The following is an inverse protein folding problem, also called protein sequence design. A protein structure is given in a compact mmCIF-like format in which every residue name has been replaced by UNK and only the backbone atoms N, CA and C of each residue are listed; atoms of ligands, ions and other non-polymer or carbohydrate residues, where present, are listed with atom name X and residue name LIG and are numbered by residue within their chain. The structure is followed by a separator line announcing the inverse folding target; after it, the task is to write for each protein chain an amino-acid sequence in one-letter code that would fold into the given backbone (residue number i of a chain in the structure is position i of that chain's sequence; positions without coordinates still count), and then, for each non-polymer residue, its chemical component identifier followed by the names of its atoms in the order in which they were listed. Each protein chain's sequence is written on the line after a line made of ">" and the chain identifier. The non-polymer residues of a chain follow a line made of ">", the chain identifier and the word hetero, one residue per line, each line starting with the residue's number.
data_IF_151658565265
#
_entry.id   IF_151658565265
#
_cell.length_a   1.000
_cell.length_b   1.000
_cell.length_c   1.000
_cell.angle_alpha   90.00
_cell.angle_beta   90.00
_cell.angle_gamma   90.00
#
_symmetry.space_group_name_H-M   'P 1'
#
loop_
_entity.id
_entity.type
_entity.pdbx_description
1 polymer ?
#
# COMPACT_ATOMS: atom_id res chain seq x y z
N UNK A 1 -2.72 0.74 -6.67
CA UNK A 1 -3.83 0.87 -5.66
C UNK A 1 -2.99 -0.05 -4.58
N UNK A 2 -3.61 0.25 -3.35
CA UNK A 2 -3.28 -0.59 -1.93
C UNK A 2 -3.92 -1.09 -0.83
N UNK A 3 -4.39 -2.55 -0.67
CA UNK A 3 -5.24 -3.34 0.43
C UNK A 3 -4.49 -3.34 1.71
N UNK A 4 -4.85 -2.80 2.86
CA UNK A 4 -4.73 -3.26 3.72
C UNK A 4 -6.09 -4.72 4.14
N UNK A 5 -5.11 -5.40 5.09
CA UNK A 5 -5.99 -6.10 6.34
C UNK A 5 -5.70 -6.49 7.55
N UNK A 6 -6.84 -7.41 7.74
CA UNK A 6 -6.25 -7.83 9.68
C UNK A 6 -6.41 -9.11 9.86
N UNK A 7 -6.71 -9.82 10.63
CA UNK A 7 -6.77 -10.94 11.06
C UNK A 7 -5.90 -12.06 9.97
N UNK A 8 -4.92 -11.84 9.76
CA UNK A 8 -3.69 -12.24 9.31
C UNK A 8 -2.58 -12.55 10.14
N UNK A 9 -1.96 -13.86 10.34
CA UNK A 9 -0.61 -13.97 10.50
C UNK A 9 0.60 -14.28 9.23
N UNK A 10 0.73 -12.86 8.58
CA UNK A 10 1.53 -13.14 7.46
C UNK A 10 2.86 -14.04 7.19
N UNK A 11 3.41 -14.35 7.90
CA UNK A 11 4.43 -15.31 8.53
C UNK A 11 3.97 -16.65 8.40
N UNK A 12 2.74 -16.90 8.45
CA UNK A 12 2.62 -18.45 8.78
C UNK A 12 1.10 -18.30 7.33
N UNK A 13 0.65 -18.00 7.24
CA UNK A 13 -0.41 -17.95 6.45
C UNK A 13 -0.75 -16.87 5.11
N UNK A 14 -1.10 -18.00 4.14
CA UNK A 14 -0.89 -17.17 2.67
C UNK A 14 -2.65 -16.16 2.89
N UNK A 15 -3.08 -15.28 1.94
CA UNK A 15 -3.63 -14.58 1.43
C UNK A 15 -4.98 -15.00 1.33
N UNK A 16 -4.90 -16.40 0.86
CA UNK A 16 -5.72 -17.47 0.07
C UNK A 16 -6.81 -17.85 1.10
N UNK A 17 -7.86 -17.27 1.31
CA UNK A 17 -9.11 -17.40 2.35
C UNK A 17 -8.97 -17.15 3.59
N UNK A 18 -7.61 -15.81 3.94
CA UNK A 18 -7.56 -15.82 5.07
C UNK A 18 -7.34 -14.37 5.58
N UNK A 19 -7.76 -13.91 6.34
CA UNK A 19 -7.62 -12.13 6.73
C UNK A 19 -8.73 -11.62 6.46
N UNK A 20 -8.93 -10.27 6.84
CA UNK A 20 -10.04 -9.49 6.79
C UNK A 20 -9.46 -8.12 5.96
N UNK A 21 -10.47 -7.22 4.53
CA UNK A 21 -9.57 -6.18 3.93
C UNK A 21 -10.55 -5.16 5.28
N UNK A 22 -9.15 -4.40 5.83
CA UNK A 22 -9.77 -2.67 6.80
C UNK A 22 -9.90 -2.14 5.63
N UNK A 23 -8.96 -1.81 4.84
CA UNK A 23 -9.33 -0.02 4.00
C UNK A 23 -8.45 -0.75 2.58
N UNK A 24 -8.58 0.59 1.58
CA UNK A 24 -7.61 0.42 0.47
C UNK A 24 -7.43 1.87 0.04
N UNK A 25 -6.43 2.23 -0.25
CA UNK A 25 -5.99 3.01 -1.83
C UNK A 25 -6.41 2.92 -2.77
N UNK A 26 -6.70 4.36 -3.39
CA UNK A 26 -6.49 4.42 -5.19
C UNK A 26 -6.13 5.86 -4.87
N UNK A 27 -4.65 5.60 -6.17
CA UNK A 27 -4.48 7.17 -6.50
C UNK A 27 -4.38 7.33 -8.34
N UNK A 28 -4.97 8.31 -8.33
CA UNK A 28 -5.52 8.65 -9.50
C UNK A 28 -3.97 9.19 -10.09
N UNK A 29 -3.37 9.79 -10.05
CA UNK A 29 -2.15 9.87 -10.54
C UNK A 29 -2.04 12.22 -10.10
N UNK A 30 -0.89 12.80 -10.20
CA UNK A 30 -1.19 14.16 -10.23
C UNK A 30 -2.43 15.44 -10.62
N UNK A 31 -2.66 14.37 -11.62
CA UNK A 31 -4.14 15.07 -12.99
C UNK A 31 -5.18 14.37 -12.83
N UNK A 32 -5.55 13.59 -11.91
CA UNK A 32 -6.82 13.23 -11.32
C UNK A 32 -7.52 13.88 -10.29
N UNK A 33 -8.65 14.20 -10.34
CA UNK A 33 -9.53 15.01 -9.91
C UNK A 33 -10.96 14.31 -9.18
N UNK A 34 -10.56 13.81 -7.92
CA UNK A 34 -11.80 12.92 -7.69
C UNK A 34 -13.14 13.64 -6.61
N UNK A 35 -12.91 15.34 -6.54
CA UNK A 35 -13.56 16.16 -6.59
C UNK A 35 -12.42 16.89 -5.22
N UNK A 36 -12.71 18.19 -5.10
CA UNK A 36 -11.97 19.38 -4.68
C UNK A 36 -10.28 19.22 -4.45
N UNK A 37 -10.00 19.00 -5.88
CA UNK A 37 -8.56 18.96 -6.06
C UNK A 37 -8.37 17.72 -5.96
N UNK A 38 -8.98 16.98 -5.64
CA UNK A 38 -8.14 15.54 -4.89
C UNK A 38 -7.91 14.16 -5.87
N UNK A 39 -6.39 13.64 -6.05
CA UNK A 39 -6.39 12.76 -6.80
C UNK A 39 -6.11 11.45 -5.91
N UNK A 40 -6.30 11.33 -4.60
CA UNK A 40 -6.86 10.17 -3.86
C UNK A 40 -8.05 9.47 -3.50
N UNK A 41 -8.45 8.38 -3.24
CA UNK A 41 -9.53 8.11 -2.41
C UNK A 41 -9.06 6.82 -1.31
N UNK A 42 -9.28 7.28 -0.35
CA UNK A 42 -9.35 6.26 0.84
C UNK A 42 -10.65 5.14 1.13
N UNK A 43 -10.83 4.18 1.42
CA UNK A 43 -11.99 3.64 1.37
C UNK A 43 -11.78 2.71 2.67
N UNK A 44 -12.65 3.05 3.38
CA UNK A 44 -12.91 2.15 5.10
C UNK A 44 -13.98 1.58 4.89
N UNK A 45 -13.28 0.03 4.76
CA UNK A 45 -13.96 -1.49 4.54
C UNK A 45 -14.30 -1.73 6.51
N UNK A 46 -13.57 -1.55 7.49
CA UNK A 46 -13.54 -1.96 8.54
C UNK A 46 -14.57 -1.16 9.47
N UNK A 47 -15.32 -0.15 9.37
CA UNK A 47 -16.07 0.63 9.81
C UNK A 47 -16.82 1.44 9.39
N UNK A 48 -16.82 1.56 7.72
CA UNK A 48 -17.54 2.38 6.66
C UNK A 48 -18.50 1.30 5.71
N UNK A 49 -18.74 -0.05 5.80
CA UNK A 49 -19.84 -0.55 5.48
C UNK A 49 -19.33 -2.16 4.70
N UNK A 50 -17.97 -2.41 5.49
CA UNK A 50 -17.80 -4.47 4.97
C UNK A 50 -18.08 -3.99 3.75
N UNK A 51 -18.71 -5.33 3.25
CA UNK A 51 -18.59 -5.86 1.79
C UNK A 51 -19.24 -4.76 0.96
N UNK A 52 -20.24 -4.14 1.94
CA UNK A 52 -21.21 -3.48 0.79
C UNK A 52 -20.42 -1.90 0.38
N UNK A 53 -19.75 -1.82 0.86
CA UNK A 53 -18.75 -0.62 0.31
C UNK A 53 -17.78 -1.16 -0.61
N UNK A 54 -17.26 -2.59 -0.47
CA UNK A 54 -16.80 -3.22 -1.64
C UNK A 54 -17.68 -3.38 -2.89
N UNK A 55 -18.76 -3.70 -2.91
CA UNK A 55 -19.13 -3.80 -3.73
C UNK A 55 -20.06 -2.27 -4.45
N UNK A 56 -20.10 -1.29 -4.23
CA UNK A 56 -19.63 -0.12 -5.15
C UNK A 56 -18.48 -0.27 -5.61
N UNK A 57 -17.32 -0.93 -5.26
CA UNK A 57 -16.18 -0.45 -6.30
C UNK A 57 -15.81 -1.92 -6.98
N UNK A 58 -17.12 -2.84 -7.47
CA UNK A 58 -16.91 -4.21 -7.71
C UNK A 58 -16.85 -3.80 -9.72
N UNK A 59 -17.15 -2.90 -9.97
CA UNK A 59 -16.82 -2.41 -11.22
C UNK A 59 -15.15 -2.21 -11.81
N UNK A 60 -15.18 -1.39 -10.82
CA UNK A 60 -13.89 -0.61 -10.68
C UNK A 60 -12.44 -1.94 -10.37
N UNK A 61 -12.32 -2.87 -9.70
CA UNK A 61 -12.20 -4.01 -9.48
C UNK A 61 -11.91 -5.24 -10.86
N UNK A 62 -13.34 -4.93 -11.50
CA UNK A 62 -13.11 -5.90 -12.76
C UNK A 62 -12.93 -5.71 -13.99
N UNK A 63 -12.79 -4.52 -14.32
CA UNK A 63 -13.25 -4.05 -15.12
C UNK A 63 -11.38 -3.50 -16.07
N UNK A 64 -11.60 -4.34 -17.04
CA UNK A 64 -9.99 -4.45 -17.64
C UNK A 64 -9.39 -2.81 -18.04
N UNK A 65 -10.52 -2.40 -18.58
CA UNK A 65 -10.04 -0.90 -19.24
C UNK A 65 -9.50 -0.20 -18.15
N UNK A 66 -9.72 -0.46 -17.21
CA UNK A 66 -9.08 0.41 -15.72
C UNK A 66 -7.85 -0.34 -15.47
N UNK A 67 -6.71 0.46 -15.71
CA UNK A 67 -5.29 -0.22 -15.73
C UNK A 67 -4.56 0.58 -14.44
N UNK A 68 -4.50 -1.24 -13.67
CA UNK A 68 -4.05 -1.08 -12.02
C UNK A 68 -2.68 -0.94 -11.99
N UNK A 69 -1.60 -0.46 -11.14
CA UNK A 69 -0.34 -0.62 -10.74
C UNK A 69 -0.30 -1.47 -9.25
N UNK A 70 0.55 -2.24 -8.76
CA UNK A 70 -0.10 -2.82 -7.66
C UNK A 70 1.65 -2.92 -7.11
N UNK A 71 1.66 -3.47 -5.89
CA UNK A 71 3.19 -3.77 -5.25
C UNK A 71 2.84 -4.75 -4.82
N UNK A 72 3.21 -5.80 -5.26
CA UNK A 72 2.83 -7.45 -5.20
C UNK A 72 1.36 -7.62 -5.19
N UNK A 73 0.84 -7.59 -6.33
CA UNK A 73 -0.11 -7.83 -7.05
C UNK A 73 -1.09 -9.23 -6.30
N UNK A 74 -0.07 -10.05 -6.61
CA UNK A 74 -1.02 -11.44 -6.06
C UNK A 74 -1.49 -11.41 -4.40
N UNK A 75 -1.18 -10.86 -3.90
CA UNK A 75 -1.15 -10.63 -2.25
C UNK A 75 -2.94 -10.13 -2.64
N UNK A 76 -3.05 -8.86 -2.90
CA UNK A 76 -3.72 -7.65 -3.14
C UNK A 76 -5.24 -8.30 -4.04
N UNK A 77 -4.52 -9.32 -5.07
CA UNK A 77 -5.72 -9.81 -5.82
C UNK A 77 -6.34 -11.03 -5.04
N UNK A 78 -6.04 -11.94 -4.31
CA UNK A 78 -6.19 -13.04 -3.72
C UNK A 78 -6.71 -12.27 -2.29
N UNK A 79 -6.89 -11.21 -2.01
CA UNK A 79 -7.70 -10.76 -0.58
C UNK A 79 -8.76 -10.51 -0.95
N UNK A 80 -9.18 -9.34 -2.16
CA UNK A 80 -9.80 -9.30 -2.98
C UNK A 80 -11.15 -10.13 -3.54
N UNK A 81 -10.66 -10.90 -3.94
CA UNK A 81 -10.98 -12.08 -4.55
C UNK A 81 -11.81 -13.24 -3.52
N UNK A 82 -11.26 -13.31 -2.26
CA UNK A 82 -12.27 -13.94 -1.30
C UNK A 82 -13.20 -12.80 -1.37
N UNK A 83 -13.46 -11.66 -1.23
CA UNK A 83 -14.83 -11.35 -1.17
C UNK A 83 -15.56 -11.81 -2.14
N UNK A 84 -15.32 -12.11 -3.46
CA UNK A 84 -15.78 -12.65 -4.76
C UNK A 84 -16.17 -11.86 -5.59
N UNK A 85 -15.15 -10.48 -5.43
CA UNK A 85 -14.42 -9.98 -6.56
C UNK A 85 -13.64 -10.18 -7.45
N UNK A 86 -13.93 -10.51 -8.77
CA UNK A 86 -12.52 -11.12 -9.95
C UNK A 86 -11.93 -9.66 -10.00
N UNK A 87 -10.85 -9.56 -10.06
CA UNK A 87 -9.72 -8.30 -10.28
C UNK A 87 -9.17 -8.60 -11.70
N UNK A 88 -9.06 -7.17 -12.37
CA UNK A 88 -9.08 -7.42 -13.68
C UNK A 88 -8.36 -6.27 -13.93
N UNK A 89 -7.63 -5.53 -15.08
CA UNK A 89 -6.72 -4.18 -15.65
C UNK A 89 -5.76 -4.40 -14.52
N UNK A 90 -4.87 -5.84 -14.82
CA UNK A 90 -3.42 -5.84 -14.42
C UNK A 90 -2.42 -4.81 -15.27
N UNK A 91 -1.84 -3.95 -14.63
CA UNK A 91 -1.20 -3.29 -15.91
C UNK A 91 0.45 -3.41 -15.24
N UNK A 92 0.73 -3.54 -14.09
CA UNK A 92 2.28 -3.33 -13.56
C UNK A 92 2.42 -4.08 -11.99
N UNK A 93 3.33 -4.55 -11.70
CA UNK A 93 4.06 -5.58 -10.06
C UNK A 93 5.30 -4.56 -9.87
N UNK A 94 5.33 -3.06 -9.09
CA UNK A 94 6.73 -2.42 -9.32
C UNK A 94 7.47 -3.14 -8.39
N UNK A 95 7.22 -4.71 -7.47
CA UNK A 95 7.96 -5.68 -7.09
C UNK A 95 8.68 -6.27 -8.03
N UNK A 96 7.82 -7.14 -9.10
CA UNK A 96 8.21 -7.31 -10.02
C UNK A 96 9.54 -6.62 -10.96
N UNK A 97 8.70 -5.65 -11.79
CA UNK A 97 9.68 -4.86 -12.30
C UNK A 97 10.79 -4.28 -11.63
N UNK A 98 10.59 -4.13 -10.40
CA UNK A 98 12.40 -3.96 -9.48
C UNK A 98 12.82 -5.12 -9.92
N UNK A 99 12.32 -6.53 -9.50
CA UNK A 99 13.42 -7.99 -9.93
C UNK A 99 13.85 -7.59 -11.19
N UNK A 100 13.13 -7.10 -12.01
CA UNK A 100 13.55 -7.62 -13.82
C UNK A 100 14.66 -6.38 -14.10
N UNK A 101 14.53 -5.28 -13.31
CA UNK A 101 15.06 -4.42 -13.18
C UNK A 101 16.79 -4.51 -12.78
N UNK A 102 16.89 -5.24 -11.73
CA UNK A 102 17.90 -5.59 -10.66
C UNK A 102 17.37 -6.76 -9.91
N UNK A 103 17.74 -7.88 -10.09
CA UNK A 103 17.61 -9.31 -9.24
C UNK A 103 18.63 -9.05 -8.70
N UNK A 104 19.58 -8.85 -8.38
CA UNK A 104 20.53 -9.40 -6.86
C UNK A 104 20.28 -8.01 -5.85
N UNK A 105 19.46 -7.07 -5.94
CA UNK A 105 18.88 -6.29 -5.03
C UNK A 105 18.41 -7.00 -3.47
N UNK A 106 18.05 -8.47 -3.51
CA UNK A 106 17.86 -8.60 -2.67
C UNK A 106 19.00 -8.62 -1.30
N UNK A 107 20.58 -8.62 -1.80
CA UNK A 107 21.45 -8.51 -1.31
C UNK A 107 21.60 -7.05 -1.02
N UNK A 108 20.98 -6.21 -1.30
CA UNK A 108 21.21 -4.58 -1.71
C UNK A 108 19.88 -3.98 -1.48
N UNK A 109 19.09 -3.98 -0.20
CA UNK A 109 17.97 -3.17 0.01
C UNK A 109 16.86 -4.26 0.01
N UNK A 110 16.49 -4.95 -0.92
CA UNK A 110 15.25 -5.90 -0.74
C UNK A 110 13.95 -4.99 -1.85
N UNK A 111 13.02 -5.36 -2.16
CA UNK A 111 12.23 -5.24 -3.07
C UNK A 111 10.68 -4.67 -1.83
N UNK A 112 10.60 -4.40 -1.15
CA UNK A 112 9.79 -3.66 0.05
C UNK A 112 9.57 -2.47 -0.80
N UNK A 113 8.23 -2.11 -1.00
CA UNK A 113 7.61 -0.66 -1.38
C UNK A 113 8.68 0.54 -0.33
N UNK A 114 9.12 0.49 0.67
CA UNK A 114 9.78 0.94 1.55
C UNK A 114 11.18 1.12 0.92
N UNK A 115 11.86 0.21 1.04
CA UNK A 115 13.31 0.12 0.38
C UNK A 115 13.32 0.66 -0.93
N UNK A 116 12.33 0.00 -1.93
CA UNK A 116 12.16 0.62 -3.61
C UNK A 116 12.10 2.40 -3.48
N UNK A 117 11.09 3.02 -3.10
CA UNK A 117 10.73 4.11 -2.75
C UNK A 117 11.61 5.10 -2.00
N UNK A 118 12.01 4.72 -1.31
CA UNK A 118 13.25 5.54 -0.61
C UNK A 118 14.62 5.32 -1.27
N UNK A 119 14.88 4.61 -2.01
CA UNK A 119 16.48 4.51 -2.80
C UNK A 119 16.57 5.66 -3.92
N UNK A 120 17.14 6.80 -3.84
CA UNK A 120 17.26 7.62 -4.66
C UNK A 120 18.09 6.93 -6.37
N UNK A 121 18.57 5.65 -6.37
CA UNK A 121 18.61 5.27 -7.53
C UNK A 121 17.88 4.41 -8.16
N UNK A 122 16.90 4.00 -7.48
CA UNK A 122 15.72 3.27 -8.07
C UNK A 122 14.75 4.75 -8.75
N UNK A 123 14.89 5.50 -7.59
CA UNK A 123 13.71 6.86 -7.92
C UNK A 123 14.08 7.77 -9.05
N UNK A 124 15.59 7.93 -9.45
CA UNK A 124 16.35 8.70 -10.13
C UNK A 124 15.58 9.52 -11.28
N UNK A 125 14.83 8.26 -12.17
CA UNK A 125 14.24 8.50 -13.28
C UNK A 125 13.06 8.56 -13.45
N UNK A 126 12.36 9.05 -11.66
CA UNK A 126 11.29 9.15 -11.78
C UNK A 126 10.67 10.75 -12.28
N UNK A 127 9.90 10.87 -13.84
CA UNK A 127 9.77 12.43 -13.81
C UNK A 127 8.65 13.00 -13.30
N UNK A 128 8.88 13.40 -11.80
CA UNK A 128 8.76 14.04 -10.52
C UNK A 128 8.75 15.51 -10.77
N UNK A 129 8.42 16.89 -11.09
CA UNK A 129 8.37 17.62 -11.58
C UNK A 129 8.35 18.23 -10.10
N UNK A 130 8.38 18.04 -9.45
CA UNK A 130 8.27 18.12 -7.51
C UNK A 130 9.30 17.30 -6.42
N UNK A 131 10.34 18.07 -6.34
CA UNK A 131 11.36 17.16 -5.46
C UNK A 131 10.49 16.72 -4.09
N UNK A 132 9.03 17.61 -3.50
CA UNK A 132 9.00 17.53 -2.66
C UNK A 132 7.30 16.23 -3.14
N UNK A 133 7.63 15.65 -3.85
CA UNK A 133 6.64 14.48 -4.41
C UNK A 133 7.34 13.27 -3.75
N UNK A 134 8.83 13.22 -3.84
CA UNK A 134 9.93 11.90 -3.69
C UNK A 134 9.63 11.67 -2.52
N UNK A 135 8.81 11.92 -1.46
CA UNK A 135 8.67 11.38 -0.06
C UNK A 135 8.48 9.56 -0.24
N UNK A 136 9.77 8.87 0.23
CA UNK A 136 9.69 7.36 0.16
C UNK A 136 8.48 6.65 1.04
N UNK A 137 7.97 5.96 1.32
CA UNK A 137 7.15 4.94 1.75
C UNK A 137 7.91 5.10 2.94
N UNK A 138 7.21 5.12 4.14
CA UNK A 138 7.53 5.64 5.84
C UNK A 138 7.30 4.28 6.51
N UNK A 139 8.07 3.65 7.14
CA UNK A 139 7.66 2.00 7.56
C UNK A 139 6.42 2.48 9.11
N UNK A 140 5.90 1.40 9.26
CA UNK A 140 5.09 1.66 9.86
C UNK A 140 5.26 1.68 11.30
N UNK A 141 6.55 0.80 11.77
CA UNK A 141 7.34 1.15 12.95
C UNK A 141 7.64 2.68 13.02
N UNK A 142 7.77 3.19 12.22
CA UNK A 142 8.47 4.95 12.32
C UNK A 142 7.48 5.63 12.79
N UNK A 143 6.32 5.55 12.54
CA UNK A 143 4.90 6.20 12.73
C UNK A 143 4.02 5.23 13.77
N UNK A 144 3.79 4.91 14.00
CA UNK A 144 2.98 3.97 14.81
C UNK A 144 3.62 2.53 16.03
N UNK A 145 4.92 2.94 16.41
CA UNK A 145 5.78 2.14 17.44
C UNK A 145 5.56 2.88 18.59
N UNK A 146 4.69 2.63 19.61
CA UNK A 146 4.41 2.71 20.91
C UNK A 146 5.61 2.08 22.30
N UNK A 147 6.17 2.65 22.75
CA UNK A 147 7.77 1.87 23.73
C UNK A 147 6.29 1.04 24.85
N UNK A 148 6.42 0.01 25.18
CA UNK A 148 5.59 -0.65 26.08
C UNK A 148 5.97 0.26 27.52
N UNK A 149 4.85 0.11 28.12
CA UNK A 149 4.83 0.81 29.91
C UNK A 149 5.69 -0.33 30.51
N UNK A 150 6.01 0.12 31.19
CA UNK A 150 6.47 -1.07 32.67
C UNK A 150 4.86 -0.98 33.73
N UNK A 151 5.08 -1.87 34.75
CA UNK A 151 4.42 -1.97 35.59
C UNK A 151 4.49 -0.88 36.50
N UNK A 152 5.79 0.06 36.89
CA UNK A 152 5.80 1.07 37.80
C UNK A 152 5.93 2.41 36.52
N UNK A 153 5.04 2.33 35.74
CA UNK A 153 4.42 3.51 34.80
C UNK A 153 5.44 4.24 33.68
N UNK A 154 6.77 3.40 33.85
CA UNK A 154 8.06 4.34 32.79
C UNK A 154 8.10 3.44 31.52
N UNK A 155 8.78 4.12 30.88
CA UNK A 155 8.76 3.46 29.50
C UNK A 155 9.70 2.46 29.10
N UNK A 156 9.22 1.10 28.68
CA UNK A 156 10.08 -0.01 28.53
C UNK A 156 11.30 0.68 27.00
N UNK A 157 11.83 -0.25 26.90
CA UNK A 157 13.18 -0.78 25.74
C UNK A 157 12.42 -1.29 24.86
N UNK A 158 11.25 -2.30 24.78
CA UNK A 158 10.73 -2.26 23.75
C UNK A 158 9.32 -2.36 22.84
N UNK A 159 9.56 -2.13 21.73
CA UNK A 159 8.69 -1.13 21.06
C UNK A 159 7.44 -2.68 20.40
N UNK A 160 6.84 -1.74 21.04
CA UNK A 160 5.18 -2.52 20.31
C UNK A 160 4.39 -1.81 19.07
N UNK A 161 3.92 -2.47 18.11
CA UNK A 161 2.77 -1.81 17.04
C UNK A 161 1.61 -2.33 17.36
N UNK A 162 0.51 -1.49 17.64
CA UNK A 162 -0.71 -2.17 17.67
C UNK A 162 -0.87 -2.91 16.57
N UNK A 163 -2.27 -4.15 16.48
CA UNK A 163 -2.62 -4.63 15.21
C UNK A 163 -3.44 -3.30 14.42
N UNK A 164 -3.34 -3.91 12.97
CA UNK A 164 -3.72 -2.93 11.86
C UNK A 164 -5.21 -2.19 12.19
N UNK A 165 -6.72 -3.39 12.97
CA UNK A 165 -7.47 -2.74 12.99
C UNK A 165 -7.66 -1.74 14.33
N UNK A 166 -6.98 -1.19 15.15
CA UNK A 166 -6.96 -0.83 16.18
C UNK A 166 -6.20 0.50 15.67
N UNK A 167 -5.06 0.58 14.87
CA UNK A 167 -4.37 1.72 14.26
C UNK A 167 -5.10 2.40 13.34
N UNK A 168 -6.68 1.67 12.49
CA UNK A 168 -6.56 2.30 11.60
C UNK A 168 -8.08 3.30 12.30
N UNK A 169 -8.52 2.60 13.33
CA UNK A 169 -9.28 3.35 14.44
C UNK A 169 -8.48 4.24 15.32
N UNK A 170 -7.98 3.77 15.72
CA UNK A 170 -7.20 5.48 16.98
C UNK A 170 -6.47 6.22 16.57
N UNK A 171 -5.74 5.82 15.30
CA UNK A 171 -4.66 6.74 14.71
C UNK A 171 -5.09 7.40 13.83
N UNK A 172 -6.76 7.43 13.48
CA UNK A 172 -7.08 7.41 11.81
C UNK A 172 -6.38 8.11 10.81
N UNK A 173 -6.10 9.47 11.16
CA UNK A 173 -5.49 10.24 10.32
C UNK A 173 -4.17 9.84 9.82
N UNK A 174 -3.40 9.77 10.87
CA UNK A 174 -2.26 9.26 10.49
C UNK A 174 -2.42 7.87 9.36
N UNK A 175 -2.96 6.88 9.72
CA UNK A 175 -3.11 5.82 9.10
C UNK A 175 -3.80 5.92 7.82
N UNK A 176 -5.03 6.98 7.72
CA UNK A 176 -5.02 7.48 6.37
C UNK A 176 -3.95 7.50 5.20
N UNK A 177 -3.38 9.25 6.04
CA UNK A 177 -1.87 9.53 5.39
C UNK A 177 -1.08 8.15 4.72
N UNK A 178 -0.94 7.17 5.57
CA UNK A 178 -0.03 6.29 5.48
C UNK A 178 -0.40 5.21 4.15
N UNK A 179 -1.83 5.11 4.57
CA UNK A 179 -2.11 4.41 2.96
C UNK A 179 -2.24 4.82 2.13
N UNK A 180 -2.66 6.15 2.13
CA UNK A 180 -2.50 6.92 0.62
C UNK A 180 -1.05 7.23 0.22
N UNK A 181 -0.59 7.46 0.95
CA UNK A 181 0.99 7.77 0.87
C UNK A 181 1.61 6.08 -0.23
N UNK A 182 1.80 4.93 0.56
CA UNK A 182 1.54 3.83 -0.21
C UNK A 182 1.07 3.56 -1.90
N UNK A 183 -0.25 3.98 -1.67
CA UNK A 183 -0.89 3.91 -3.29
C UNK A 183 0.09 4.96 -4.13
N UNK A 184 0.59 5.93 -3.47
CA UNK A 184 1.37 7.03 -4.04
C UNK A 184 2.64 6.55 -4.68
N UNK A 185 3.29 6.22 -4.08
CA UNK A 185 4.83 5.39 -3.55
C UNK A 185 4.69 4.36 -4.80
N UNK A 186 3.66 3.69 -5.15
CA UNK A 186 3.11 2.42 -5.93
C UNK A 186 3.12 3.33 -7.07
N UNK A 187 2.74 4.09 -7.47
CA UNK A 187 2.61 4.95 -8.86
C UNK A 187 3.83 5.54 -9.50
N UNK A 188 4.38 6.50 -8.61
CA UNK A 188 5.68 6.76 -8.27
C UNK A 188 6.84 6.28 -8.92
N UNK A 189 7.02 4.72 -8.08
CA UNK A 189 7.60 3.95 -8.67
C UNK A 189 7.51 2.94 -9.48
N UNK A 190 6.25 2.98 -10.20
CA UNK A 190 5.99 2.74 -11.40
C UNK A 190 6.54 3.38 -12.55
N UNK A 191 6.20 4.61 -12.57
CA UNK A 191 6.77 5.52 -13.06
C UNK A 191 8.94 5.62 -13.38
N UNK A 192 9.10 5.39 -12.38
CA UNK A 192 10.52 5.23 -12.75
C UNK A 192 11.15 3.97 -13.24
N UNK A 193 10.64 2.95 -12.54
CA UNK A 193 11.23 2.03 -13.20
C UNK A 193 10.65 1.27 -14.77
N UNK A 194 9.55 2.01 -14.66
CA UNK A 194 9.21 2.01 -16.60
C UNK A 194 9.81 2.53 -17.26
N UNK A 195 10.97 3.70 -17.03
CA UNK A 195 12.09 4.70 -17.75
C UNK A 195 13.10 3.68 -17.61
N UNK A 196 13.35 2.46 -16.79
CA UNK A 196 14.40 1.69 -17.22
C UNK A 196 14.35 0.60 -17.70
N UNK A 197 13.10 0.21 -17.58
CA UNK A 197 12.69 -1.12 -18.89
C UNK A 197 12.28 -0.64 -20.10
N UNK A 198 11.74 0.72 -20.63
CA UNK A 198 11.74 1.13 -21.57
C UNK A 198 12.73 1.19 -22.60
#
# INVERSE_FOLDING_TARGET
>A
MHVYMAKIDVKQETPVDHGEITCFSIYGGPEADFGGGKSCIWVDVLDGGGKEILEKFANFFSDPSIMKVWHNYSFDCHVIENYGFKVSGFHADTMHMARLWDSSRQLDGGYSLEKLSGDRKVMSRAQSNHEKDLIGKVSMKTIFSKKKVKKDGSEGKTITIAPVEDLQRDERIPWICYSALDAKSTLNLYESLKSYLS
#
